data_IF_872650742788
#
_entry.id   IF_872650742788
#
_cell.length_a   1.000
_cell.length_b   1.000
_cell.length_c   1.000
_cell.angle_alpha   90.00
_cell.angle_beta   90.00
_cell.angle_gamma   90.00
#
_symmetry.space_group_name_H-M   'P 1'
#
loop_
_entity.id
_entity.type
_entity.pdbx_description
1 polymer ?
#
# COMPACT_ATOMS: atom_id res chain seq x y z
N UNK A 1 14.04 -28.76 -30.93
CA UNK A 1 15.10 -28.68 -30.45
C UNK A 1 16.42 -27.90 -30.71
N UNK A 2 17.08 -27.67 -30.03
CA UNK A 2 18.01 -26.00 -30.07
C UNK A 2 18.97 -26.31 -31.49
N UNK A 3 18.58 -25.63 -32.32
CA UNK A 3 19.54 -25.97 -33.67
C UNK A 3 21.15 -24.91 -32.41
N UNK A 4 21.86 -24.80 -32.57
CA UNK A 4 23.23 -24.62 -31.94
C UNK A 4 23.14 -23.84 -30.39
N UNK A 5 22.15 -24.53 -29.61
CA UNK A 5 21.99 -23.80 -28.23
C UNK A 5 21.14 -22.51 -28.22
N UNK A 6 21.08 -22.70 -29.11
CA UNK A 6 19.91 -21.14 -29.22
C UNK A 6 18.52 -21.22 -28.82
N UNK A 7 18.11 -20.62 -27.69
CA UNK A 7 16.46 -20.56 -27.43
C UNK A 7 15.99 -19.85 -28.36
N UNK A 8 15.43 -20.03 -29.38
CA UNK A 8 14.46 -18.96 -30.41
C UNK A 8 12.93 -18.57 -30.05
N UNK A 9 12.43 -17.56 -29.45
CA UNK A 9 11.06 -17.26 -28.65
C UNK A 9 10.29 -17.03 -29.98
N UNK A 10 9.51 -17.79 -29.94
CA UNK A 10 8.05 -16.90 -30.54
C UNK A 10 7.13 -15.84 -30.24
N UNK A 11 6.91 -16.91 -29.40
CA UNK A 11 5.78 -15.60 -28.04
C UNK A 11 6.23 -15.70 -26.94
N UNK A 12 6.38 -14.61 -25.92
CA UNK A 12 6.50 -14.45 -24.87
C UNK A 12 5.27 -14.02 -24.02
N UNK A 13 4.64 -14.88 -22.94
CA UNK A 13 3.76 -14.18 -22.01
C UNK A 13 3.91 -14.73 -20.42
N UNK A 14 3.01 -13.92 -19.74
CA UNK A 14 3.25 -14.40 -18.15
C UNK A 14 2.30 -15.70 -17.97
N UNK A 15 2.55 -16.41 -17.23
CA UNK A 15 2.00 -17.71 -16.67
C UNK A 15 0.80 -17.48 -16.54
N UNK A 16 0.01 -18.42 -17.02
CA UNK A 16 -1.72 -18.39 -16.38
C UNK A 16 -2.21 -17.93 -15.12
N UNK A 17 -3.14 -16.80 -14.77
CA UNK A 17 -3.63 -16.70 -13.52
C UNK A 17 -4.17 -17.74 -12.65
N UNK A 18 -3.88 -18.45 -11.47
CA UNK A 18 -4.97 -19.05 -10.91
C UNK A 18 -6.48 -18.41 -9.98
N UNK A 19 -7.52 -19.06 -9.98
CA UNK A 19 -8.36 -18.15 -9.56
C UNK A 19 -8.24 -18.56 -7.86
N UNK A 20 -8.18 -17.61 -7.09
CA UNK A 20 -8.21 -17.35 -6.02
C UNK A 20 -9.11 -18.50 -5.02
N UNK A 21 -10.68 -18.65 -5.59
CA UNK A 21 -11.40 -20.01 -4.98
C UNK A 21 -10.64 -21.39 -5.15
N UNK A 22 -9.93 -21.49 -6.46
CA UNK A 22 -9.34 -22.63 -6.72
C UNK A 22 -8.00 -23.03 -5.91
N UNK A 23 -7.15 -21.84 -5.48
CA UNK A 23 -6.07 -21.79 -4.84
C UNK A 23 -6.43 -21.87 -3.30
N UNK A 24 -7.61 -21.64 -2.59
CA UNK A 24 -8.09 -21.51 -0.99
C UNK A 24 -8.08 -23.04 -0.97
N UNK A 25 -8.96 -23.49 -1.87
CA UNK A 25 -9.15 -24.65 -2.13
C UNK A 25 -8.27 -25.96 -2.19
N UNK A 26 -7.20 -25.47 -2.54
CA UNK A 26 -5.99 -26.26 -2.70
C UNK A 26 -4.94 -26.35 -1.69
N UNK A 27 -5.34 -25.24 -0.86
CA UNK A 27 -4.55 -25.21 0.12
C UNK A 27 -4.61 -25.81 1.55
N UNK A 28 -6.10 -26.23 1.40
CA UNK A 28 -6.73 -27.12 2.57
C UNK A 28 -6.79 -26.19 3.94
N UNK A 29 -6.49 -24.99 3.82
CA UNK A 29 -7.29 -24.17 5.13
C UNK A 29 -6.08 -23.40 6.20
N UNK A 30 -4.75 -23.79 5.09
CA UNK A 30 -3.67 -22.86 6.15
C UNK A 30 -3.63 -21.66 5.86
N UNK A 31 -3.23 -20.37 6.35
CA UNK A 31 -3.05 -19.10 6.36
C UNK A 31 -2.10 -18.85 5.76
N UNK A 32 -2.38 -17.98 4.66
CA UNK A 32 -0.98 -17.77 3.93
C UNK A 32 -0.44 -15.80 3.79
N UNK A 33 -2.19 -15.30 4.44
CA UNK A 33 -2.24 -14.01 4.13
C UNK A 33 -1.71 -13.43 5.87
N UNK A 34 -1.65 -14.52 6.85
CA UNK A 34 -1.44 -14.03 8.09
C UNK A 34 -2.93 -13.74 8.86
N UNK A 35 -2.96 -13.84 10.02
CA UNK A 35 -4.23 -13.32 11.18
C UNK A 35 -4.57 -14.69 11.60
N UNK A 36 -3.81 -15.48 11.38
CA UNK A 36 -4.48 -17.18 12.29
C UNK A 36 -6.01 -17.60 11.22
N UNK A 37 -5.61 -19.08 11.33
CA UNK A 37 -6.86 -19.94 10.61
C UNK A 37 -7.99 -19.60 11.21
N UNK A 38 -8.84 -19.35 10.74
CA UNK A 38 -10.21 -19.47 11.03
C UNK A 38 -10.95 -20.49 10.54
N UNK A 39 -11.80 -20.96 11.67
CA UNK A 39 -13.10 -21.98 11.83
C UNK A 39 -13.73 -21.48 10.51
N UNK A 40 -14.54 -22.43 9.96
CA UNK A 40 -16.04 -21.62 8.73
C UNK A 40 -16.62 -21.05 9.05
N UNK A 41 -17.41 -21.41 10.56
CA UNK A 41 -18.19 -20.38 11.61
C UNK A 41 -17.82 -19.07 11.52
N UNK A 42 -16.65 -18.63 12.15
CA UNK A 42 -15.85 -17.38 12.47
C UNK A 42 -15.84 -16.91 11.22
N UNK A 43 -15.53 -17.26 9.86
CA UNK A 43 -15.29 -17.23 8.37
C UNK A 43 -17.07 -16.27 8.17
N UNK A 44 -18.24 -17.18 8.03
CA UNK A 44 -19.01 -17.30 8.14
C UNK A 44 -19.88 -15.38 8.79
N UNK A 45 -19.43 -15.87 10.19
CA UNK A 45 -19.62 -14.77 10.97
C UNK A 45 -18.71 -13.37 10.55
N UNK A 46 -17.87 -13.39 9.73
CA UNK A 46 -17.21 -11.89 9.56
C UNK A 46 -18.20 -11.58 8.48
N UNK A 47 -18.18 -12.58 7.38
CA UNK A 47 -18.45 -12.38 5.84
C UNK A 47 -20.38 -11.52 6.28
N UNK A 48 -20.48 -11.86 7.39
CA UNK A 48 -21.94 -11.33 7.98
C UNK A 48 -22.24 -9.77 8.34
N UNK A 49 -20.55 -10.18 9.14
CA UNK A 49 -20.33 -8.39 10.19
C UNK A 49 -19.85 -7.51 8.40
N UNK A 50 -19.43 -8.09 8.07
CA UNK A 50 -18.67 -7.28 7.13
C UNK A 50 -20.01 -6.53 5.93
N UNK A 51 -21.00 -7.65 5.53
CA UNK A 51 -21.91 -6.91 4.55
C UNK A 51 -22.66 -5.95 5.58
N UNK A 52 -22.50 -5.88 7.37
CA UNK A 52 -22.98 -4.70 7.88
C UNK A 52 -21.95 -3.42 7.87
N UNK A 53 -20.97 -3.44 7.68
CA UNK A 53 -19.75 -2.64 7.45
C UNK A 53 -20.04 -1.81 5.95
N UNK A 54 -20.59 -1.96 5.34
CA UNK A 54 -20.85 -1.47 4.14
C UNK A 54 -20.53 0.26 3.79
N UNK A 55 -21.00 1.02 4.92
CA UNK A 55 -20.38 2.37 5.11
C UNK A 55 -19.06 2.66 5.92
N UNK A 56 -18.28 1.57 6.35
CA UNK A 56 -16.54 1.88 6.46
C UNK A 56 -16.03 2.34 5.47
N UNK A 57 -15.22 2.93 5.64
CA UNK A 57 -14.46 3.51 4.36
C UNK A 57 -12.85 3.54 5.58
N UNK A 58 -12.06 3.71 4.70
CA UNK A 58 -10.41 3.95 4.30
C UNK A 58 -9.69 5.26 3.71
N UNK A 59 -8.93 5.59 4.43
CA UNK A 59 -8.60 7.32 3.97
C UNK A 59 -7.61 7.16 3.61
N UNK A 60 -6.67 6.87 2.27
CA UNK A 60 -5.18 6.47 2.24
C UNK A 60 -4.72 7.58 1.08
N UNK A 61 -3.42 7.89 1.81
CA UNK A 61 -2.67 8.79 1.17
C UNK A 61 -1.36 8.44 1.25
N UNK A 62 -0.42 8.96 0.25
CA UNK A 62 1.05 8.46 0.07
C UNK A 62 1.88 10.01 -0.40
N UNK A 63 3.25 9.57 0.19
CA UNK A 63 4.19 10.56 -0.20
C UNK A 63 3.85 11.78 0.00
N UNK A 64 3.51 11.54 1.74
CA UNK A 64 3.12 12.99 2.50
C UNK A 64 4.36 13.83 3.18
N UNK A 65 4.88 14.63 2.39
CA UNK A 65 5.82 15.40 2.82
C UNK A 65 5.59 16.37 4.29
N UNK A 66 5.86 15.90 5.48
CA UNK A 66 5.95 16.91 6.86
C UNK A 66 6.37 18.01 6.80
N UNK A 67 7.85 17.66 6.30
CA UNK A 67 8.47 19.14 5.92
C UNK A 67 7.94 20.11 5.13
N UNK A 68 7.30 19.91 4.35
CA UNK A 68 6.03 20.78 3.73
C UNK A 68 4.89 21.32 4.20
N UNK A 69 5.05 22.24 4.27
CA UNK A 69 3.84 23.44 5.22
C UNK A 69 2.38 23.67 4.36
N UNK A 70 2.88 23.16 3.50
CA UNK A 70 1.50 23.30 2.67
C UNK A 70 0.73 21.71 2.40
N UNK A 71 1.57 20.87 2.22
CA UNK A 71 0.90 19.14 2.56
C UNK A 71 0.46 19.17 3.65
N UNK A 72 1.16 19.43 4.74
CA UNK A 72 0.72 19.33 6.51
C UNK A 72 -0.70 20.60 6.61
N UNK A 73 -1.05 21.69 5.97
CA UNK A 73 -2.11 21.97 5.94
C UNK A 73 -3.31 21.40 4.79
N UNK A 74 -2.71 20.96 4.10
CA UNK A 74 -3.79 19.93 3.29
C UNK A 74 -4.39 18.89 3.94
N UNK A 75 -3.11 18.15 4.33
CA UNK A 75 -3.64 16.97 5.46
C UNK A 75 -4.40 17.42 6.62
N UNK A 76 -4.03 18.40 7.28
CA UNK A 76 -5.80 19.24 7.99
C UNK A 76 -6.87 19.30 7.45
N UNK A 77 -6.76 20.21 5.73
CA UNK A 77 -8.13 20.30 5.51
C UNK A 77 -8.89 18.58 4.86
N UNK A 78 -8.03 17.54 5.19
CA UNK A 78 -8.57 16.32 4.57
C UNK A 78 -9.26 16.15 6.24
N UNK A 79 -8.96 16.25 7.48
CA UNK A 79 -9.02 15.69 8.35
C UNK A 79 -10.57 16.41 8.42
N UNK A 80 -10.19 17.93 8.50
CA UNK A 80 -11.37 18.50 8.90
C UNK A 80 -12.41 18.19 7.84
N UNK A 81 -12.48 17.56 6.86
CA UNK A 81 -13.78 16.97 5.77
C UNK A 81 -14.20 16.26 6.59
N UNK A 82 -13.24 15.50 7.15
CA UNK A 82 -13.78 14.31 7.50
C UNK A 82 -14.51 13.84 9.07
N UNK A 83 -14.10 14.99 9.84
CA UNK A 83 -14.39 15.31 11.19
C UNK A 83 -15.77 15.28 11.34
N UNK A 84 -16.36 16.05 9.81
CA UNK A 84 -17.81 16.56 9.85
C UNK A 84 -18.51 15.55 9.04
N UNK A 85 -18.24 14.60 8.77
CA UNK A 85 -18.76 13.11 7.86
C UNK A 85 -19.82 12.59 8.94
N UNK A 86 -21.00 12.00 8.62
CA UNK A 86 -22.04 11.33 9.88
C UNK A 86 -21.16 10.26 10.36
N UNK A 87 -20.59 9.44 8.89
CA UNK A 87 -19.53 7.79 9.68
C UNK A 87 -18.45 8.44 8.76
N UNK A 88 -17.46 8.89 10.36
CA UNK A 88 -16.40 8.70 10.27
C UNK A 88 -15.14 7.65 9.56
N UNK A 89 -14.04 7.78 8.91
CA UNK A 89 -13.29 6.95 8.22
C UNK A 89 -13.09 6.01 9.96
N UNK A 90 -12.74 4.80 9.51
CA UNK A 90 -12.73 3.38 10.49
C UNK A 90 -10.98 3.51 10.14
N UNK A 91 -10.35 3.88 9.35
CA UNK A 91 -8.96 3.54 9.35
C UNK A 91 -8.29 4.86 7.83
N UNK A 92 -7.16 5.58 8.66
CA UNK A 92 -6.49 6.59 7.55
C UNK A 92 -4.71 5.60 7.87
N UNK A 93 -4.82 5.64 6.06
CA UNK A 93 -3.14 4.97 5.78
C UNK A 93 -2.35 6.12 5.52
N UNK A 94 -1.77 6.73 6.30
CA UNK A 94 -0.60 7.62 5.82
C UNK A 94 0.98 6.77 4.93
N UNK A 95 0.80 6.18 3.78
CA UNK A 95 2.14 5.99 3.23
C UNK A 95 3.19 7.20 3.24
N UNK A 96 4.48 6.70 3.32
CA UNK A 96 5.47 7.60 3.24
C UNK A 96 5.87 8.18 1.38
N UNK A 97 6.93 8.72 1.22
CA UNK A 97 7.82 9.40 1.96
C UNK A 97 7.08 10.29 2.96
N UNK A 98 7.47 10.61 4.14
CA UNK A 98 6.83 11.25 5.02
C UNK A 98 8.09 12.76 5.13
N UNK A 99 9.26 12.83 4.21
CA UNK A 99 9.59 13.74 3.59
C UNK A 99 9.96 14.19 2.71
N UNK A 100 10.56 15.34 1.90
CA UNK A 100 10.28 15.43 0.75
C UNK A 100 12.32 15.82 0.06
N UNK A 101 13.24 15.21 1.07
CA UNK A 101 14.18 14.07 1.02
C UNK A 101 14.59 13.60 1.63
N UNK A 102 15.07 12.24 0.89
CA UNK A 102 15.85 11.29 1.77
C UNK A 102 16.60 11.59 2.93
N UNK A 103 15.74 10.97 4.06
CA UNK A 103 16.48 11.13 5.65
C UNK A 103 17.74 10.16 5.66
N UNK A 104 18.67 11.08 5.60
CA UNK A 104 20.18 10.66 5.54
C UNK A 104 20.97 11.50 7.04
N UNK A 105 22.44 10.55 6.95
CA UNK A 105 22.95 11.23 8.44
C UNK A 105 23.62 12.37 7.64
N UNK A 106 24.10 13.20 7.18
CA UNK A 106 24.45 14.09 5.57
C UNK A 106 23.17 15.22 5.92
N UNK A 107 21.98 14.83 6.12
CA UNK A 107 21.14 16.01 6.16
C UNK A 107 20.24 16.39 7.75
N UNK A 108 21.25 15.54 8.76
CA UNK A 108 20.73 15.78 10.29
C UNK A 108 19.41 15.82 10.50
N UNK A 109 18.56 15.40 9.61
CA UNK A 109 16.40 15.78 9.12
C UNK A 109 16.03 14.73 10.71
N UNK A 110 16.31 13.89 11.41
CA UNK A 110 15.85 13.29 12.19
C UNK A 110 15.17 13.83 13.34
N UNK A 111 15.79 14.69 13.68
CA UNK A 111 15.39 15.61 15.42
C UNK A 111 13.90 16.56 14.54
N UNK A 112 14.04 16.63 13.08
CA UNK A 112 13.38 18.09 12.59
C UNK A 112 12.06 16.90 12.11
N UNK A 113 11.94 16.09 11.28
CA UNK A 113 10.98 14.77 11.31
C UNK A 113 10.45 14.49 12.91
N UNK A 114 11.38 14.23 13.29
CA UNK A 114 10.60 13.88 15.08
C UNK A 114 9.45 15.11 15.47
N UNK A 115 9.74 16.34 15.03
CA UNK A 115 8.55 17.42 15.49
C UNK A 115 8.01 17.43 15.09
N UNK A 116 8.22 17.03 13.29
CA UNK A 116 6.90 16.98 12.57
C UNK A 116 5.79 16.22 12.56
N UNK A 117 6.77 14.98 12.92
CA UNK A 117 5.31 13.83 13.88
C UNK A 117 4.67 14.51 14.61
N UNK A 118 5.14 14.62 15.76
CA UNK A 118 4.63 16.01 16.75
C UNK A 118 3.49 16.72 16.46
N UNK A 119 4.08 17.66 15.60
CA UNK A 119 2.88 18.65 14.69
C UNK A 119 2.01 18.04 14.01
N UNK A 120 1.78 17.01 13.08
CA UNK A 120 0.97 15.92 12.91
C UNK A 120 -0.05 14.91 13.56
N UNK A 121 0.52 14.30 14.83
CA UNK A 121 -0.10 13.90 16.22
C UNK A 121 -0.68 15.41 16.56
N UNK A 122 -0.16 16.61 16.62
CA UNK A 122 -1.80 17.60 17.39
C UNK A 122 -2.49 17.71 16.37
N UNK A 123 -2.24 18.02 15.16
CA UNK A 123 -3.44 17.90 13.88
C UNK A 123 -4.02 16.61 14.26
N UNK A 124 -4.00 15.45 14.45
CA UNK A 124 -5.11 14.33 14.83
C UNK A 124 -5.51 14.74 15.81
N UNK A 125 -4.66 15.00 16.50
CA UNK A 125 -5.41 15.53 18.02
C UNK A 125 -6.56 16.20 18.26
N UNK A 126 -6.59 17.62 17.83
CA UNK A 126 -7.42 18.49 17.42
C UNK A 126 -8.95 17.77 16.49
N UNK A 127 -8.69 16.74 16.07
CA UNK A 127 -10.17 16.37 15.67
C UNK A 127 -10.43 15.07 16.30
N UNK A 128 -11.27 15.07 17.53
CA UNK A 128 -11.21 14.36 18.49
C UNK A 128 -12.06 13.28 17.91
N UNK A 129 -13.38 13.68 16.91
CA UNK A 129 -13.92 12.16 16.33
C UNK A 129 -13.20 11.54 15.44
N UNK A 130 -12.47 11.85 15.20
CA UNK A 130 -11.42 10.90 14.26
C UNK A 130 -10.33 10.09 14.99
N UNK A 131 -9.98 10.65 16.44
CA UNK A 131 -9.09 10.52 17.05
C UNK A 131 -9.54 9.09 17.96
N UNK A 132 -10.90 9.37 18.48
CA UNK A 132 -11.77 8.26 19.23
C UNK A 132 -12.22 6.85 18.33
N UNK A 133 -12.76 7.20 16.67
CA UNK A 133 -13.39 6.09 16.46
C UNK A 133 -12.21 5.47 15.06
N UNK A 134 -11.32 6.49 14.65
CA UNK A 134 -10.32 5.64 13.90
C UNK A 134 -9.05 5.32 14.04
N UNK A 135 -8.66 4.53 13.10
CA UNK A 135 -7.26 4.11 13.41
C UNK A 135 -6.05 4.84 12.47
N UNK A 136 -5.07 5.03 12.71
CA UNK A 136 -4.01 5.58 12.05
C UNK A 136 -2.70 4.86 11.82
N UNK A 137 -2.74 4.36 10.34
CA UNK A 137 -1.70 3.50 10.15
C UNK A 137 -0.56 3.98 9.25
N UNK A 138 0.61 3.98 9.44
CA UNK A 138 1.81 4.62 9.11
C UNK A 138 2.59 3.76 8.10
N UNK A 139 2.66 3.50 6.89
CA UNK A 139 3.82 2.63 5.98
C UNK A 139 5.05 3.67 5.78
N UNK A 140 6.10 3.18 5.69
CA UNK A 140 7.69 3.74 5.26
C UNK A 140 7.63 3.64 3.90
N UNK A 141 7.94 4.72 3.28
CA UNK A 141 7.69 4.66 1.81
C UNK A 141 10.18 4.48 1.83
N UNK A 142 10.32 4.89 0.53
CA UNK A 142 11.67 4.61 0.11
C UNK A 142 12.61 5.16 0.52
N UNK A 143 12.16 6.27 0.96
CA UNK A 143 13.29 7.35 1.14
C UNK A 143 13.49 7.58 2.82
N UNK A 144 12.38 6.76 3.15
CA UNK A 144 12.33 7.20 4.79
C UNK A 144 13.46 6.65 5.55
N UNK A 145 13.46 7.05 6.82
CA UNK A 145 14.36 6.62 7.56
C UNK A 145 14.34 5.03 8.11
N UNK A 146 15.45 4.49 8.15
CA UNK A 146 15.42 3.26 8.36
C UNK A 146 17.29 2.68 8.22
N UNK A 147 16.98 1.14 8.37
CA UNK A 147 18.49 0.67 8.51
C UNK A 147 18.98 0.11 6.77
N UNK A 148 18.04 0.28 5.89
CA UNK A 148 18.31 0.20 4.71
C UNK A 148 17.23 0.54 3.90
N UNK A 149 17.37 0.59 2.30
CA UNK A 149 16.82 0.02 1.09
C UNK A 149 15.85 -0.76 0.82
N UNK A 150 16.17 -2.08 1.69
CA UNK A 150 16.39 -3.24 1.15
C UNK A 150 14.43 -3.80 1.65
N UNK A 151 13.98 -4.38 0.75
CA UNK A 151 12.33 -4.80 1.08
C UNK A 151 12.93 -6.17 2.05
N UNK A 152 11.75 -7.06 3.27
CA UNK A 152 10.61 -5.65 3.10
C UNK A 152 11.58 -4.63 4.31
N UNK A 153 10.75 -3.66 4.37
CA UNK A 153 11.16 -2.98 5.06
C UNK A 153 10.32 -2.83 6.39
N UNK A 154 11.60 -2.56 7.80
CA UNK A 154 10.77 -2.47 9.18
C UNK A 154 10.05 -0.95 8.97
N UNK A 155 9.20 -0.99 10.50
CA UNK A 155 8.24 -0.16 10.45
C UNK A 155 9.20 1.63 10.91
N UNK A 156 8.87 2.55 10.88
CA UNK A 156 9.87 3.43 11.15
C UNK A 156 9.98 3.48 12.53
N UNK A 157 11.29 3.97 13.09
CA UNK A 157 12.14 4.06 14.46
C UNK A 157 11.29 4.33 15.18
N UNK A 158 11.12 3.89 16.89
CA UNK A 158 10.58 4.67 17.50
C UNK A 158 10.66 5.76 17.84
N UNK A 159 12.55 6.37 18.06
CA UNK A 159 12.64 7.36 18.17
C UNK A 159 11.80 8.39 17.37
N UNK A 160 11.44 8.31 16.27
CA UNK A 160 10.99 9.07 15.29
C UNK A 160 9.05 9.94 15.55
N UNK A 161 8.98 8.20 15.84
CA UNK A 161 7.50 8.15 15.87
C UNK A 161 7.23 8.58 17.80
N UNK A 162 7.85 8.73 18.69
CA UNK A 162 7.24 8.68 19.96
C UNK A 162 6.94 10.45 20.06
N UNK A 163 6.96 11.15 19.22
CA UNK A 163 6.59 12.52 19.41
C UNK A 163 4.59 12.19 19.24
N UNK A 164 4.37 11.87 17.74
CA UNK A 164 2.93 11.61 17.43
C UNK A 164 1.90 10.55 18.74
N UNK A 165 3.18 9.63 19.01
CA UNK A 165 1.82 8.68 19.83
C UNK A 165 1.72 9.29 20.86
N UNK A 166 2.38 10.24 21.42
CA UNK A 166 1.96 11.41 22.93
C UNK A 166 0.49 11.91 22.50
N UNK A 167 -0.02 12.17 21.41
CA UNK A 167 -1.10 12.90 20.92
C UNK A 167 -2.03 11.49 20.42
N UNK A 168 -1.42 10.51 19.80
CA UNK A 168 -2.28 9.61 19.06
C UNK A 168 -1.52 8.17 19.45
N UNK A 169 -1.77 7.83 21.01
CA UNK A 169 -1.58 6.57 21.75
C UNK A 169 -1.65 5.45 20.51
N UNK A 170 -3.09 5.50 19.56
CA UNK A 170 -3.39 3.93 19.17
C UNK A 170 -2.94 3.96 17.54
N UNK A 171 -2.07 5.14 17.45
CA UNK A 171 -1.31 4.95 15.45
C UNK A 171 -0.51 3.86 15.58
N UNK A 172 -0.73 3.13 14.73
CA UNK A 172 0.18 1.98 14.59
C UNK A 172 1.18 2.13 13.03
N UNK A 173 2.36 1.83 13.31
CA UNK A 173 3.86 1.86 12.42
C UNK A 173 3.78 0.82 12.41
N UNK A 174 3.65 0.12 10.99
CA UNK A 174 3.76 -0.74 10.46
C UNK A 174 5.15 -0.95 9.26
N UNK A 175 5.44 -2.41 8.48
CA UNK A 175 6.14 -2.56 7.41
C UNK A 175 5.94 -1.80 6.66
N UNK A 176 6.80 -2.22 5.40
CA UNK A 176 6.44 -2.09 3.73
C UNK A 176 7.41 -2.86 3.27
N UNK A 177 6.53 -3.83 2.41
CA UNK A 177 4.55 -3.91 2.50
C UNK A 177 4.51 -3.99 3.63
N UNK A 178 3.26 -4.12 3.64
CA UNK A 178 1.88 -4.17 5.22
C UNK A 178 0.47 -4.60 4.57
N UNK A 179 0.14 -5.92 5.30
CA UNK A 179 -0.96 -6.59 4.90
C UNK A 179 -2.48 -6.41 5.89
N UNK A 180 -3.17 -6.10 5.55
CA UNK A 180 -4.52 -5.76 6.25
C UNK A 180 -5.82 -6.51 5.88
N UNK A 181 -6.11 -7.39 7.11
CA UNK A 181 -7.93 -8.38 7.19
C UNK A 181 -8.45 -7.68 7.89
N UNK A 182 -9.56 -7.09 6.99
CA UNK A 182 -10.71 -6.43 7.05
C UNK A 182 -12.03 -7.67 7.00
N UNK A 183 -12.46 -8.17 8.09
CA UNK A 183 -13.54 -9.23 7.72
C UNK A 183 -12.39 -10.26 7.15
N UNK A 184 -13.29 -10.98 5.79
CA UNK A 184 -12.82 -11.59 4.98
C UNK A 184 -12.01 -10.57 4.02
N UNK A 185 -11.84 -9.42 4.24
CA UNK A 185 -11.10 -9.00 2.99
C UNK A 185 -10.01 -8.73 3.53
N UNK A 186 -8.89 -9.40 2.18
CA UNK A 186 -7.36 -9.29 2.28
C UNK A 186 -6.62 -8.06 1.14
N UNK A 187 -6.07 -7.26 2.02
CA UNK A 187 -5.69 -5.80 1.01
C UNK A 187 -4.56 -6.20 1.94
N UNK A 188 -3.68 -5.48 0.65
CA UNK A 188 -2.30 -5.58 0.76
C UNK A 188 -1.54 -3.83 0.45
N UNK A 189 -0.97 -3.24 1.57
CA UNK A 189 -0.15 -2.14 1.13
C UNK A 189 1.78 -2.31 0.74
N UNK A 190 1.32 -1.52 -0.66
CA UNK A 190 2.92 -1.80 -0.88
C UNK A 190 3.42 0.10 -1.06
N UNK A 191 4.45 1.06 -0.79
CA UNK A 191 4.71 1.97 -0.85
C UNK A 191 6.38 1.78 -1.98
N UNK A 192 6.09 1.90 -3.13
CA UNK A 192 7.63 1.61 -3.84
C UNK A 192 7.34 2.78 -5.31
N UNK A 193 8.02 3.06 -5.66
CA UNK A 193 8.28 3.94 -7.16
C UNK A 193 8.28 2.60 -8.42
N UNK A 194 7.25 1.94 -7.96
CA UNK A 194 7.48 0.60 -8.78
C UNK A 194 7.09 0.71 -10.67
N UNK A 195 6.48 1.35 -10.81
CA UNK A 195 5.98 1.52 -12.13
C UNK A 195 7.00 2.28 -12.82
N UNK A 196 7.25 3.09 -11.82
CA UNK A 196 8.84 4.29 -12.59
C UNK A 196 10.43 2.73 -12.82
N UNK A 197 10.39 2.15 -11.82
CA UNK A 197 11.23 1.30 -11.82
C UNK A 197 11.37 -0.01 -12.96
N UNK A 198 9.87 -0.61 -12.97
CA UNK A 198 9.28 -1.48 -13.68
C UNK A 198 9.55 -1.36 -15.41
N UNK A 199 9.42 -0.06 -15.56
CA UNK A 199 9.28 0.67 -16.74
C UNK A 199 10.85 0.68 -17.18
N UNK A 200 11.72 1.04 -16.59
CA UNK A 200 12.88 1.46 -16.66
C UNK A 200 13.70 0.21 -17.01
N UNK A 201 13.90 -0.74 -16.59
CA UNK A 201 13.81 -2.29 -16.61
C UNK A 201 12.93 -3.26 -17.55
N UNK A 202 12.16 -2.76 -18.30
CA UNK A 202 11.71 -2.95 -19.59
C UNK A 202 12.48 -3.50 -20.67
N UNK A 203 12.71 -4.75 -21.00
CA UNK A 203 13.21 -5.31 -22.24
C UNK A 203 12.60 -4.59 -23.42
N UNK A 204 11.23 -5.13 -23.25
CA UNK A 204 10.24 -5.13 -24.62
C UNK A 204 9.25 -4.02 -23.91
N UNK A 205 9.15 -3.23 -24.47
CA UNK A 205 8.00 -1.84 -24.19
C UNK A 205 6.97 -2.40 -24.03
N UNK A 206 5.50 -2.33 -23.69
CA UNK A 206 4.14 -3.18 -23.44
C UNK A 206 3.69 -2.80 -25.22
N UNK A 207 2.67 -4.06 -25.37
CA UNK A 207 2.55 -2.90 -27.28
C UNK A 207 1.56 -2.69 -26.71
N UNK A 208 0.75 -1.66 -27.50
CA UNK A 208 -0.25 -0.55 -27.56
C UNK A 208 -1.35 -1.89 -27.75
N UNK A 209 -1.24 -2.66 -28.73
CA UNK A 209 -2.52 -3.48 -28.88
C UNK A 209 -3.06 -4.16 -27.67
N UNK A 210 -2.34 -4.30 -26.49
CA UNK A 210 -2.45 -5.22 -25.34
C UNK A 210 -3.06 -4.18 -24.33
N UNK A 211 -2.30 -2.88 -24.34
CA UNK A 211 -2.76 -2.21 -22.95
C UNK A 211 -1.83 -0.91 -23.19
N UNK A 212 -2.46 0.07 -23.25
CA UNK A 212 -1.95 1.69 -23.64
C UNK A 212 -1.97 2.41 -21.93
N UNK A 213 -2.54 1.45 -21.39
CA UNK A 213 -1.92 2.37 -19.54
C UNK A 213 -0.70 1.75 -18.97
N UNK A 214 0.31 2.20 -18.80
CA UNK A 214 1.17 1.47 -18.26
C UNK A 214 0.79 1.13 -16.44
N UNK A 215 -0.07 1.83 -16.31
CA UNK A 215 -0.58 0.94 -14.68
C UNK A 215 -1.05 -0.46 -14.87
N UNK A 216 -2.04 -0.09 -15.83
CA UNK A 216 -2.39 -1.65 -16.04
C UNK A 216 -1.68 -2.98 -16.54
N UNK A 217 -0.53 -2.75 -16.95
CA UNK A 217 0.73 -3.37 -17.64
C UNK A 217 1.20 -3.62 -16.27
N UNK A 218 1.32 -3.09 -15.28
CA UNK A 218 2.23 -3.27 -13.99
C UNK A 218 0.85 -4.12 -13.24
N UNK A 219 -0.33 -3.85 -12.99
CA UNK A 219 -0.61 -4.50 -12.39
C UNK A 219 -1.09 -6.23 -13.17
N UNK A 220 -1.14 -6.49 -14.02
CA UNK A 220 -1.09 -7.63 -14.74
C UNK A 220 0.19 -8.41 -14.38
N UNK A 221 1.23 -7.33 -14.77
CA UNK A 221 2.37 -8.18 -14.54
C UNK A 221 2.68 -8.06 -12.66
N UNK A 222 2.32 -7.58 -11.84
CA UNK A 222 2.67 -8.35 -10.34
C UNK A 222 1.61 -9.68 -10.30
N UNK A 223 0.52 -9.56 -10.32
CA UNK A 223 -0.38 -10.22 -10.68
C UNK A 223 -0.40 -11.67 -10.85
N UNK A 224 -0.07 -11.96 -12.01
CA UNK A 224 0.82 -12.74 -13.20
C UNK A 224 2.16 -13.45 -12.56
N UNK A 225 3.04 -12.89 -11.73
CA UNK A 225 4.04 -12.63 -11.08
C UNK A 225 3.60 -13.54 -9.52
N UNK A 226 2.90 -13.03 -9.76
CA UNK A 226 2.53 -13.38 -7.80
C UNK A 226 3.22 -12.97 -6.66
N UNK A 227 3.84 -11.69 -7.50
CA UNK A 227 5.01 -11.13 -6.20
C UNK A 227 4.75 -9.50 -6.31
N UNK A 228 5.00 -8.45 -5.46
CA UNK A 228 4.89 -7.22 -5.53
C UNK A 228 5.84 -6.55 -5.93
N UNK A 229 7.18 -6.90 -6.60
CA UNK A 229 8.55 -6.65 -6.93
C UNK A 229 9.12 -7.73 -8.13
N UNK A 230 8.96 -8.26 -8.79
CA UNK A 230 9.58 -8.93 -9.77
C UNK A 230 10.42 -8.24 -10.50
N UNK A 231 11.37 -8.10 -9.90
CA UNK A 231 12.70 -7.27 -10.08
C UNK A 231 14.35 -7.78 -9.90
N UNK A 232 15.23 -7.76 -10.60
CA UNK A 232 16.21 -8.16 -10.16
C UNK A 232 16.50 -7.58 -8.68
N UNK A 233 17.48 -8.52 -8.01
CA UNK A 233 18.29 -7.60 -6.70
C UNK A 233 18.65 -6.74 -6.49
N UNK A 234 19.78 -6.24 -8.05
CA UNK A 234 20.04 -5.06 -8.01
C UNK A 234 19.98 -4.07 -8.70
N UNK A 235 18.43 -4.18 -8.88
CA UNK A 235 17.22 -3.39 -8.86
C UNK A 235 16.80 -2.92 -7.30
N UNK A 236 15.79 -3.99 -6.95
CA UNK A 236 15.30 -3.63 -5.80
C UNK A 236 16.17 -4.62 -5.05
N UNK A 237 17.23 -4.91 -4.14
CA UNK A 237 17.60 -5.08 -2.96
C UNK A 237 16.15 -6.41 -1.87
N UNK A 238 15.93 -7.24 -1.72
CA UNK A 238 15.43 -8.18 -0.61
C UNK A 238 16.34 -8.48 -0.04
N UNK A 239 15.66 -8.91 1.19
CA UNK A 239 16.05 -9.81 2.23
C UNK A 239 16.03 -11.38 2.02
N UNK A 240 16.49 -12.03 1.39
CA UNK A 240 16.23 -13.11 0.73
C UNK A 240 15.35 -14.45 1.66
N UNK A 241 15.82 -14.18 2.97
CA UNK A 241 14.91 -14.96 3.62
C UNK A 241 13.38 -14.55 4.25
N UNK A 242 13.07 -13.34 3.77
CA UNK A 242 11.87 -12.59 3.84
C UNK A 242 11.29 -12.43 2.64
N UNK A 243 11.83 -12.82 1.07
CA UNK A 243 11.50 -12.49 0.02
C UNK A 243 9.80 -13.33 0.00
N UNK A 244 9.41 -14.20 0.69
CA UNK A 244 8.07 -14.65 1.03
C UNK A 244 7.04 -13.52 1.09
N UNK A 245 7.28 -12.53 2.20
CA UNK A 245 6.63 -11.73 2.36
C UNK A 245 6.00 -10.63 1.72
N UNK A 246 6.67 -10.46 0.42
CA UNK A 246 6.34 -9.93 -0.90
C UNK A 246 5.10 -10.68 -1.51
N UNK A 247 5.15 -11.87 -1.33
CA UNK A 247 4.13 -12.80 -2.26
C UNK A 247 2.74 -12.39 -2.48
N UNK A 248 2.13 -12.33 -3.84
CA UNK A 248 0.51 -12.62 -4.01
C UNK A 248 0.18 -13.50 -4.09
N UNK A 249 0.13 -15.06 -3.11
CA UNK A 249 -0.10 -15.95 -3.38
C UNK A 249 -0.67 -16.43 -2.26
N UNK A 250 -2.03 -16.95 -2.20
CA UNK A 250 -3.50 -16.75 -3.11
C UNK A 250 -3.50 -15.13 -3.29
N UNK A 251 -4.23 -14.58 -4.17
CA UNK A 251 -4.56 -13.19 -4.79
C UNK A 251 -5.08 -12.87 -3.89
N UNK A 252 -4.44 -11.79 -3.33
CA UNK A 252 -5.48 -10.80 -2.23
C UNK A 252 -6.64 -10.22 -3.26
N UNK A 253 -7.73 -9.36 -2.10
CA UNK A 253 -8.90 -8.66 -2.40
C UNK A 253 -8.70 -7.54 -3.54
N UNK A 254 -7.41 -6.70 -2.38
CA UNK A 254 -7.20 -5.78 -3.03
C UNK A 254 -5.59 -5.65 -3.09
N UNK A 255 -5.05 -4.45 -4.29
CA UNK A 255 -3.43 -4.37 -3.79
C UNK A 255 -3.43 -2.51 -3.48
N UNK A 256 -2.95 -1.83 -2.93
CA UNK A 256 -2.62 -0.54 -2.68
C UNK A 256 -1.33 -0.22 -3.28
N UNK A 257 -1.05 0.32 -4.14
CA UNK A 257 0.38 0.19 -4.17
C UNK A 257 0.71 2.05 -4.54
N UNK A 258 1.58 2.23 -3.28
CA UNK A 258 2.10 4.04 -3.49
C UNK A 258 2.79 4.55 -4.22
N UNK A 259 2.84 4.85 -5.10
CA UNK A 259 3.43 5.32 -6.49
C UNK A 259 3.38 6.47 -6.74
N UNK A 260 4.43 7.32 -6.78
CA UNK A 260 4.34 9.06 -7.40
C UNK A 260 3.65 8.92 -9.03
N UNK A 261 3.32 7.79 -9.17
CA UNK A 261 2.37 8.20 -10.56
C UNK A 261 1.00 8.69 -10.52
N UNK A 262 0.08 9.18 -11.46
CA UNK A 262 -1.34 9.17 -11.35
C UNK A 262 -2.09 8.39 -10.76
N UNK A 263 -3.19 8.88 -10.07
CA UNK A 263 -3.90 8.61 -9.55
C UNK A 263 -4.71 7.69 -10.55
N UNK A 264 -4.46 6.00 -10.24
CA UNK A 264 -5.36 5.22 -11.00
C UNK A 264 -6.17 3.86 -9.94
N UNK A 265 -7.11 3.34 -10.64
CA UNK A 265 -7.16 2.31 -10.29
C UNK A 265 -7.73 1.04 -11.29
N UNK A 266 -7.56 -0.10 -11.32
CA UNK A 266 -7.92 -1.67 -12.15
C UNK A 266 -8.08 -2.28 -11.67
N UNK A 267 -9.15 -3.10 -11.97
CA UNK A 267 -9.56 -4.04 -11.53
C UNK A 267 -9.33 -5.09 -12.42
N UNK A 268 -8.25 -5.90 -12.03
CA UNK A 268 -7.62 -7.41 -12.95
C UNK A 268 -8.35 -8.37 -12.07
N UNK A 269 -9.07 -9.08 -13.23
CA UNK A 269 -9.61 -10.64 -13.02
C UNK A 269 -10.24 -11.41 -11.25
N UNK A 270 -10.79 -10.03 -11.06
CA UNK A 270 -11.14 -10.06 -9.45
C UNK A 270 -10.58 -9.32 -8.58
N UNK A 271 -9.20 -9.03 -9.05
CA UNK A 271 -8.66 -8.26 -8.12
C UNK A 271 -8.56 -6.65 -7.86
N UNK A 272 -8.79 -5.59 -6.89
CA UNK A 272 -9.09 -4.63 -7.13
C UNK A 272 -7.88 -4.10 -6.49
N UNK A 273 -7.28 -3.35 -7.72
CA UNK A 273 -5.52 -2.48 -7.56
C UNK A 273 -5.43 -0.91 -8.40
N UNK A 274 -4.69 -0.24 -7.04
CA UNK A 274 -4.97 0.93 -6.97
C UNK A 274 -3.82 1.95 -6.81
N UNK A 275 -3.54 3.32 -7.17
CA UNK A 275 -2.61 4.00 -6.84
C UNK A 275 -3.39 5.31 -5.98
N UNK A 276 -2.96 6.04 -4.66
CA UNK A 276 -3.83 6.79 -4.25
C UNK A 276 -2.71 8.52 -5.00
N UNK A 277 -1.55 8.02 -5.27
CA UNK A 277 -0.98 9.17 -6.04
C UNK A 277 0.05 9.68 -4.90
N UNK A 278 0.30 11.24 -5.38
CA UNK A 278 1.53 11.62 -4.63
C UNK A 278 0.57 12.96 -4.04
N UNK A 279 0.58 12.33 -2.43
CA UNK A 279 -0.52 13.85 -2.28
C UNK A 279 0.41 14.52 -1.67
N UNK A 280 1.27 15.49 -1.72
CA UNK A 280 2.03 16.47 -1.84
C UNK A 280 2.51 16.98 -2.73
N UNK A 281 2.44 16.76 -3.60
CA UNK A 281 2.71 16.90 -5.28
C UNK A 281 1.17 17.02 -6.01
N UNK A 282 0.27 16.38 -5.74
CA UNK A 282 -1.22 16.35 -6.68
C UNK A 282 -2.05 16.86 -5.70
N UNK A 283 -2.01 16.61 -4.40
CA UNK A 283 -3.20 16.98 -3.17
C UNK A 283 -4.32 16.27 -3.66
N UNK A 284 -3.65 14.49 -3.63
CA UNK A 284 -4.41 13.80 -4.37
C UNK A 284 -4.45 12.31 -3.09
N UNK A 285 -5.67 11.88 -3.18
CA UNK A 285 -5.94 11.02 -1.92
C UNK A 285 -7.16 10.18 -2.68
N UNK A 286 -7.19 9.08 -1.53
CA UNK A 286 -8.62 7.57 -2.03
C UNK A 286 -9.24 7.79 -0.95
N UNK A 287 -10.48 7.66 -1.13
CA UNK A 287 -11.58 6.82 -0.39
C UNK A 287 -12.14 5.66 -0.65
N UNK A 288 -11.72 4.67 0.27
CA UNK A 288 -11.73 3.04 -0.04
C UNK A 288 -12.92 2.60 0.45
N UNK A 289 -13.68 1.87 -0.07
CA UNK A 289 -14.74 0.69 0.60
C UNK A 289 -14.43 0.13 1.07
N UNK A 290 -13.72 -0.86 1.69
CA UNK A 290 -13.27 -2.22 1.94
C UNK A 290 -14.30 -3.31 1.43
N UNK A 291 -15.69 -3.00 2.09
CA UNK A 291 -16.73 -4.00 1.63
C UNK A 291 -17.26 -4.18 0.17
N UNK A 292 -17.35 -3.15 -0.43
CA UNK A 292 -17.79 -3.10 -2.24
C UNK A 292 -16.44 -3.18 -2.77
N UNK A 293 -15.49 -3.13 -2.30
CA UNK A 293 -14.00 -3.12 -2.78
C UNK A 293 -14.05 -1.51 -3.94
N UNK A 294 -14.59 -0.42 -3.42
CA UNK A 294 -14.97 0.57 -4.33
C UNK A 294 -14.02 1.85 -3.90
N UNK A 295 -13.49 2.11 -5.25
CA UNK A 295 -12.09 3.48 -4.83
C UNK A 295 -12.69 4.51 -5.54
N UNK A 296 -12.87 5.71 -4.32
CA UNK A 296 -13.38 7.20 -5.06
C UNK A 296 -11.86 7.43 -4.99
N UNK A 297 -11.85 8.42 -5.78
CA UNK A 297 -10.25 9.52 -5.91
C UNK A 297 -10.99 10.83 -5.81
N UNK A 298 -10.07 11.66 -5.11
CA UNK A 298 -10.51 12.79 -4.34
C UNK A 298 -9.10 13.60 -4.70
N UNK A 299 -9.53 14.87 -4.70
CA UNK A 299 -8.42 15.75 -4.71
C UNK A 299 -9.08 16.97 -3.88
N UNK A 300 -7.77 18.09 -3.45
CA UNK A 300 -7.63 19.34 -3.13
C UNK A 300 -7.83 19.98 -3.93
#
# INVERSE_FOLDING_TARGET
MLLEGIFQVITCGFPPLEDRDKSLKALSGLDFFGGGMLTREETLRLADLERKAENDMFVILSDIWLDDEEAVRKVETVLDGFENVEVVPSLFVFMGNFCSRPCNLSFHSFSSLRLQFGKLGEIIAAHPRLKEHSRFLFIPGPDDAGPSTVLPRCALPRYLTAELLKHVPNAIFSSNPCRIKFYTQEIVFFRQDLLYRMRRSCLIPPSTEETNDPFEHLVATITHQSHLCPLPLFIQPIIWNYDHCLHLYPTPHTIVLGDRSEQRAFKYTGITCFNPGSFSSDSTFVAYRPCTQEVEFSSL
#
